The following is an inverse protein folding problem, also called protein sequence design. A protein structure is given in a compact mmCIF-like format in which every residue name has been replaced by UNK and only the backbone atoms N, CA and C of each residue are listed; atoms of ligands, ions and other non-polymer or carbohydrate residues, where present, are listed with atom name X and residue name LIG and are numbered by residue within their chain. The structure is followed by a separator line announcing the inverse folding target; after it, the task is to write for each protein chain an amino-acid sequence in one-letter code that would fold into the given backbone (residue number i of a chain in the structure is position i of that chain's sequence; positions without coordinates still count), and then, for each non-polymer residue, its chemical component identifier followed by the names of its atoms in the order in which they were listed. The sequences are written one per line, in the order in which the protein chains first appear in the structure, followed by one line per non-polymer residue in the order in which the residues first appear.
data_IF_115351265096
#
_entry.id   IF_115351265096
#
_cell.length_a   1.000
_cell.length_b   1.000
_cell.length_c   1.000
_cell.angle_alpha   90.00
_cell.angle_beta   90.00
_cell.angle_gamma   90.00
#
_symmetry.space_group_name_H-M   'P 1'
#
loop_
_entity.id
_entity.type
_entity.pdbx_description
1 polymer ?
#
# COMPACT_ATOMS: atom_id res chain seq x y z
N UNK A 1 -13.67 7.62 9.46
CA UNK A 1 -14.14 8.10 7.57
C UNK A 1 -15.12 7.20 7.31
N UNK A 2 -15.65 7.23 6.42
CA UNK A 2 -16.58 6.17 5.40
C UNK A 2 -15.44 5.31 4.91
N UNK A 3 -15.57 3.95 4.71
CA UNK A 3 -15.13 3.38 3.59
C UNK A 3 -15.29 3.44 2.23
N UNK A 4 -14.76 3.65 1.33
CA UNK A 4 -15.16 3.37 0.00
C UNK A 4 -16.17 2.75 -0.36
N UNK A 5 -17.22 2.19 -1.56
CA UNK A 5 -17.84 0.98 -1.57
C UNK A 5 -16.73 0.92 -2.43
N UNK A 6 -16.93 -0.01 -2.92
CA UNK A 6 -15.52 -0.79 -4.11
C UNK A 6 -15.89 -0.75 -5.44
N UNK A 7 -17.05 -0.17 -6.05
CA UNK A 7 -17.30 0.23 -6.67
C UNK A 7 -17.04 1.81 -7.40
N UNK A 8 -16.69 2.43 -6.32
CA UNK A 8 -16.13 3.71 -6.66
C UNK A 8 -14.80 3.53 -6.25
N UNK A 9 -13.87 2.84 -5.94
CA UNK A 9 -12.34 2.62 -6.18
C UNK A 9 -12.39 2.09 -7.34
N UNK A 10 -13.05 1.23 -7.70
CA UNK A 10 -12.98 0.88 -8.86
C UNK A 10 -12.72 1.76 -10.19
N UNK A 11 -13.91 2.55 -9.79
CA UNK A 11 -13.92 4.15 -10.85
C UNK A 11 -13.20 4.84 -10.59
N UNK A 12 -12.79 5.09 -9.58
CA UNK A 12 -11.45 5.92 -9.49
C UNK A 12 -9.63 5.44 -9.91
N UNK A 13 -9.98 3.91 -9.19
CA UNK A 13 -8.88 3.38 -10.50
C UNK A 13 -8.57 2.83 -11.75
N UNK A 14 -9.83 3.39 -12.40
CA UNK A 14 -9.87 3.17 -13.72
C UNK A 14 -9.45 4.13 -14.44
N UNK A 15 -9.58 5.95 -13.96
CA UNK A 15 -8.97 6.66 -14.03
C UNK A 15 -8.51 7.65 -13.11
N UNK A 16 -7.67 8.02 -12.76
CA UNK A 16 -7.34 8.35 -11.13
C UNK A 16 -7.11 9.82 -11.59
N UNK A 17 -7.05 10.29 -13.32
CA UNK A 17 -6.89 12.05 -13.14
C UNK A 17 -8.38 12.76 -13.72
N UNK A 18 -9.10 11.70 -14.37
CA UNK A 18 -10.39 12.25 -14.56
C UNK A 18 -11.27 12.05 -13.99
N UNK A 19 -11.51 11.37 -12.46
CA UNK A 19 -12.35 10.74 -11.83
C UNK A 19 -13.42 12.18 -10.88
N UNK A 20 -14.44 12.28 -11.24
CA UNK A 20 -15.07 13.28 -10.55
C UNK A 20 -16.17 12.76 -9.74
N UNK A 21 -16.32 11.13 -9.42
CA UNK A 21 -17.01 10.50 -8.93
C UNK A 21 -17.41 10.42 -7.38
N UNK A 22 -18.05 10.11 -6.73
CA UNK A 22 -18.28 9.55 -5.00
C UNK A 22 -18.33 10.72 -4.50
N UNK A 23 -18.21 10.29 -3.12
CA UNK A 23 -18.56 11.24 -2.03
C UNK A 23 -17.51 12.16 -1.21
N UNK A 24 -17.39 12.95 -1.40
CA UNK A 24 -16.29 14.01 -0.87
C UNK A 24 -16.45 14.75 0.71
N UNK A 25 -15.40 14.41 0.96
CA UNK A 25 -15.68 14.82 2.91
C UNK A 25 -14.10 15.37 2.71
N UNK A 26 -13.75 16.54 3.29
CA UNK A 26 -13.22 17.68 4.16
C UNK A 26 -13.30 17.66 5.80
N UNK A 27 -12.00 18.26 5.56
CA UNK A 27 -11.58 18.23 7.29
C UNK A 27 -10.71 19.18 7.39
N UNK A 28 -10.78 20.61 7.96
CA UNK A 28 -9.34 21.26 8.45
C UNK A 28 -9.13 20.76 9.40
N UNK A 29 -7.89 20.60 9.30
CA UNK A 29 -7.09 20.49 10.25
C UNK A 29 -5.83 21.47 10.90
N UNK A 30 -6.39 21.63 12.24
CA UNK A 30 -5.99 22.58 13.24
C UNK A 30 -4.54 21.98 13.56
N UNK A 31 -3.71 23.43 14.17
CA UNK A 31 -2.35 22.58 15.05
C UNK A 31 -2.57 21.74 16.22
N UNK A 32 -1.96 20.50 16.84
CA UNK A 32 -2.13 19.90 17.68
C UNK A 32 -3.34 18.23 17.59
N UNK A 33 -4.28 18.49 15.74
CA UNK A 33 -5.05 17.50 15.65
C UNK A 33 -4.03 16.24 14.65
N UNK A 34 -4.63 15.34 15.10
CA UNK A 34 -4.17 14.23 13.98
C UNK A 34 -5.27 13.53 13.73
N UNK A 35 -4.88 13.10 11.80
CA UNK A 35 -5.71 12.39 11.61
C UNK A 35 -5.80 11.09 11.32
N UNK A 36 -6.30 10.03 11.00
CA UNK A 36 -5.94 8.54 10.68
C UNK A 36 -6.56 8.20 9.17
N UNK A 37 -6.04 7.50 8.49
CA UNK A 37 -6.34 7.23 7.16
C UNK A 37 -6.24 5.91 7.33
N UNK A 38 -7.71 5.26 6.91
CA UNK A 38 -7.81 3.60 6.83
C UNK A 38 -7.04 3.21 5.44
N UNK A 39 -6.23 2.01 5.21
CA UNK A 39 -5.95 1.73 3.80
C UNK A 39 -6.77 1.91 2.59
N UNK A 40 -6.59 2.52 1.96
CA UNK A 40 -7.02 2.38 0.69
C UNK A 40 -7.92 4.17 0.34
N UNK A 41 -7.80 4.35 1.75
CA UNK A 41 -8.59 6.02 1.71
C UNK A 41 -7.86 7.23 0.46
N UNK A 42 -8.79 7.33 -0.32
CA UNK A 42 -8.37 8.34 -1.30
C UNK A 42 -8.36 9.80 -0.54
N UNK A 43 -7.36 10.24 -0.71
CA UNK A 43 -7.23 11.62 -0.08
C UNK A 43 -6.08 12.81 -0.84
N UNK A 44 -6.76 13.99 -0.41
CA UNK A 44 -5.85 15.27 -1.21
C UNK A 44 -5.55 16.42 -0.08
N UNK A 45 -3.85 16.54 0.23
CA UNK A 45 -3.95 17.10 1.33
C UNK A 45 -3.22 18.86 0.96
N UNK A 46 -4.16 20.20 1.36
CA UNK A 46 -4.09 20.93 0.29
C UNK A 46 -3.38 22.19 1.82
N UNK A 47 -2.11 22.87 1.53
CA UNK A 47 -2.16 23.74 2.56
C UNK A 47 -2.77 25.17 1.99
N UNK A 48 -3.59 25.50 3.21
CA UNK A 48 -4.22 26.67 3.44
C UNK A 48 -3.06 28.00 3.45
N UNK A 49 -3.30 29.41 1.85
CA UNK A 49 -2.13 29.90 2.14
C UNK A 49 -1.91 30.59 3.24
N UNK A 50 -2.44 30.86 4.56
CA UNK A 50 -2.29 31.28 5.32
C UNK A 50 -1.25 30.57 6.59
N UNK A 51 0.25 31.10 5.92
CA UNK A 51 1.14 30.82 6.89
C UNK A 51 1.73 29.48 6.84
N UNK A 52 2.93 29.38 7.94
CA UNK A 52 3.86 28.27 7.39
C UNK A 52 3.51 27.03 7.79
N UNK A 53 2.90 25.71 7.64
CA UNK A 53 2.22 24.69 7.74
C UNK A 53 3.37 23.51 8.51
N UNK A 54 3.61 22.55 8.85
CA UNK A 54 4.43 21.42 9.57
C UNK A 54 3.51 20.09 10.04
N UNK A 55 3.78 19.17 8.97
CA UNK A 55 3.11 18.57 9.74
C UNK A 55 3.96 17.05 9.74
N UNK A 56 3.65 16.16 10.78
CA UNK A 56 4.70 14.95 10.92
C UNK A 56 3.40 13.99 10.27
N UNK A 57 3.72 12.99 9.67
CA UNK A 57 3.12 11.93 9.40
C UNK A 57 4.09 10.58 9.15
N UNK A 58 3.32 9.49 8.75
CA UNK A 58 3.82 8.26 8.96
C UNK A 58 3.09 7.09 8.13
N UNK A 59 3.53 6.17 7.81
CA UNK A 59 2.62 4.82 7.47
C UNK A 59 2.45 3.71 8.85
N UNK A 60 1.48 3.00 8.61
CA UNK A 60 1.30 1.99 9.72
C UNK A 60 0.00 0.41 8.99
N UNK A 61 1.19 -0.34 8.98
CA UNK A 61 0.20 -1.79 8.64
C UNK A 61 -0.41 -2.33 9.91
N UNK A 62 -1.64 -2.60 9.67
CA UNK A 62 -2.61 -3.32 10.74
C UNK A 62 -2.62 -4.45 10.36
N UNK A 63 -2.93 -5.50 10.75
CA UNK A 63 -3.75 -6.77 10.59
C UNK A 63 -4.87 -6.99 10.25
N UNK A 64 -5.79 -5.80 10.90
CA UNK A 64 -7.42 -5.83 10.43
C UNK A 64 -7.40 -5.60 9.23
N UNK A 65 -6.77 -4.62 8.55
CA UNK A 65 -6.69 -4.39 7.70
C UNK A 65 -5.68 -4.50 6.35
N UNK A 66 -5.00 -5.86 6.67
CA UNK A 66 -4.01 -6.22 5.68
C UNK A 66 -4.39 -6.72 4.27
N UNK A 67 -5.44 -7.15 4.43
CA UNK A 67 -5.72 -7.58 3.06
C UNK A 67 -6.26 -6.36 2.20
N UNK A 68 -6.91 -5.61 2.95
CA UNK A 68 -7.03 -4.31 1.44
C UNK A 68 -6.23 -3.55 1.22
N UNK A 69 -5.09 -3.65 2.29
CA UNK A 69 -3.75 -3.04 1.46
C UNK A 69 -2.78 -3.94 0.54
N UNK A 70 -2.78 -5.31 0.62
CA UNK A 70 -2.77 -5.40 -0.69
C UNK A 70 -3.32 -5.49 -1.78
N UNK A 71 -5.08 -5.60 -2.12
CA UNK A 71 -5.37 -5.26 -2.94
C UNK A 71 -4.93 -3.69 -3.59
N UNK A 72 -4.91 -2.93 -2.26
CA UNK A 72 -4.65 -1.46 -3.11
C UNK A 72 -3.11 -1.88 -3.74
N UNK A 73 -1.95 -2.47 -3.06
CA UNK A 73 -0.71 -2.23 -3.48
C UNK A 73 -1.29 -2.95 -5.45
N UNK A 74 -1.61 -3.87 -5.26
CA UNK A 74 -2.28 -4.18 -6.56
C UNK A 74 -2.71 -3.21 -7.75
N UNK A 75 -3.38 -2.31 -7.19
CA UNK A 75 -4.33 -1.54 -8.05
C UNK A 75 -2.94 -0.67 -8.26
N UNK A 76 -2.53 0.23 -7.81
CA UNK A 76 -0.98 1.47 -7.61
C UNK A 76 -0.33 0.48 -7.90
N UNK A 77 0.34 -1.12 -8.62
CA UNK A 77 1.13 -1.25 -9.34
C UNK A 77 0.49 -1.32 -10.92
N UNK A 78 -0.70 -1.67 -11.05
CA UNK A 78 -1.02 -1.98 -12.46
C UNK A 78 -1.37 -0.16 -12.97
N UNK A 79 -1.15 0.37 -12.09
CA UNK A 79 -1.28 1.83 -12.67
C UNK A 79 0.03 2.78 -11.98
N UNK A 80 0.62 2.61 -12.86
CA UNK A 80 2.35 3.27 -12.96
C UNK A 80 2.62 4.86 -12.64
N UNK A 81 1.31 5.46 -13.30
CA UNK A 81 1.28 6.83 -12.73
C UNK A 81 1.09 7.42 -11.18
N UNK A 82 0.38 6.27 -10.70
CA UNK A 82 0.15 6.61 -9.35
C UNK A 82 1.48 6.20 -7.71
N UNK A 83 2.64 4.98 -8.46
CA UNK A 83 3.42 4.70 -7.97
C UNK A 83 5.21 5.57 -8.17
N UNK A 84 5.46 6.05 -7.19
CA UNK A 84 7.10 6.40 -6.52
C UNK A 84 8.16 5.60 -7.74
N UNK A 85 8.57 5.81 -8.48
CA UNK A 85 9.07 4.59 -9.02
C UNK A 85 10.34 4.02 -7.92
N UNK A 86 10.76 4.24 -6.76
CA UNK A 86 11.75 3.62 -6.11
C UNK A 86 10.70 2.70 -5.43
N UNK A 87 9.39 2.78 -5.13
CA UNK A 87 8.48 1.88 -3.99
C UNK A 87 8.51 0.78 -4.70
N UNK A 88 8.47 0.23 -5.57
CA UNK A 88 7.88 -1.24 -6.18
C UNK A 88 8.68 -2.48 -5.80
N UNK A 89 10.67 -2.07 -5.63
CA UNK A 89 11.40 -2.91 -5.28
C UNK A 89 11.19 -3.11 -3.66
N UNK A 90 10.34 -1.81 -3.18
CA UNK A 90 10.47 -1.82 -1.57
C UNK A 90 8.97 -3.01 -1.44
N UNK A 91 8.11 -2.09 -2.02
CA UNK A 91 6.88 -3.23 -1.98
C UNK A 91 6.92 -4.37 -2.11
N UNK A 92 7.78 -5.39 -3.15
CA UNK A 92 7.34 -6.74 -3.46
C UNK A 92 8.06 -7.35 -1.82
N UNK A 93 9.43 -6.81 -1.43
CA UNK A 93 10.36 -7.12 0.13
C UNK A 93 8.88 -7.07 1.00
N UNK A 94 8.22 -6.16 1.29
CA UNK A 94 7.63 -5.98 2.11
C UNK A 94 5.87 -6.84 1.87
N UNK A 95 5.51 -7.38 0.85
CA UNK A 95 5.07 -8.52 0.68
C UNK A 95 5.30 -9.65 1.08
N UNK A 96 6.75 -10.03 0.73
CA UNK A 96 7.39 -11.25 0.76
C UNK A 96 7.39 -11.61 2.68
N UNK A 97 7.79 -10.24 3.40
CA UNK A 97 7.83 -10.18 4.63
C UNK A 97 6.32 -10.47 5.79
N UNK A 98 5.31 -10.23 4.80
CA UNK A 98 3.93 -10.08 5.31
C UNK A 98 3.81 -11.44 5.36
N UNK A 99 4.03 -12.09 4.20
CA UNK A 99 2.99 -13.25 4.12
C UNK A 99 4.41 -13.60 5.03
N UNK A 100 5.81 -14.12 5.12
CA UNK A 100 6.11 -15.13 6.21
C UNK A 100 5.83 -14.73 7.39
N UNK A 101 5.10 -13.53 7.77
CA UNK A 101 4.80 -13.19 8.88
C UNK A 101 3.20 -14.16 9.10
N UNK A 102 2.30 -13.94 8.47
CA UNK A 102 1.67 -14.74 8.45
C UNK A 102 1.16 -15.93 8.56
N UNK A 103 2.42 -16.55 7.62
CA UNK A 103 2.75 -18.06 7.54
C UNK A 103 3.29 -18.74 8.72
N UNK A 104 4.00 -17.69 10.00
CA UNK A 104 4.50 -17.98 10.65
C UNK A 104 3.68 -18.04 12.09
N UNK A 105 2.96 -16.55 12.31
CA UNK A 105 2.45 -16.17 13.74
C UNK A 105 0.96 -17.19 13.59
N UNK A 106 0.49 -17.56 12.41
CA UNK A 106 -0.38 -18.87 12.70
C UNK A 106 -1.72 -17.57 12.56
N UNK A 107 -2.90 -17.81 12.22
CA UNK A 107 -3.75 -16.97 12.01
C UNK A 107 -4.54 -16.42 13.31
N UNK A 108 -4.13 -17.41 14.53
CA UNK A 108 -4.18 -16.54 15.68
C UNK A 108 -4.22 -15.13 15.91
N UNK A 109 -3.31 -14.38 15.01
CA UNK A 109 -3.07 -12.85 15.99
C UNK A 109 -3.52 -11.87 14.77
N UNK A 110 -4.20 -12.76 14.03
CA UNK A 110 -5.54 -12.03 12.93
C UNK A 110 -6.91 -12.17 13.06
N UNK A 111 -7.87 -10.95 13.41
CA UNK A 111 -9.04 -10.97 14.50
C UNK A 111 -9.43 -12.09 13.70
N UNK A 112 -9.38 -12.26 12.49
CA UNK A 112 -10.27 -13.01 11.64
C UNK A 112 -9.45 -13.70 10.85
N UNK A 113 -9.89 -15.17 10.80
CA UNK A 113 -9.05 -16.44 10.00
C UNK A 113 -9.26 -15.82 8.40
N UNK A 114 -10.78 -15.69 8.01
CA UNK A 114 -10.85 -15.17 6.51
C UNK A 114 -9.84 -13.88 6.33
N UNK A 115 -9.99 -12.84 6.86
CA UNK A 115 -8.26 -11.72 6.15
C UNK A 115 -7.15 -12.96 6.12
N UNK A 116 -6.79 -13.72 6.50
CA UNK A 116 -5.34 -13.91 5.89
C UNK A 116 -5.31 -15.08 5.19
N UNK A 117 -6.35 -15.75 4.98
CA UNK A 117 -6.81 -16.89 3.92
C UNK A 117 -6.45 -16.22 2.83
N UNK A 118 -7.80 -14.95 2.55
CA UNK A 118 -7.99 -13.69 1.25
C UNK A 118 -6.39 -13.54 1.05
N UNK A 119 -5.37 -13.15 2.25
CA UNK A 119 -4.59 -12.10 1.51
C UNK A 119 -3.18 -13.38 0.86
N UNK A 120 -3.58 -14.39 1.73
CA UNK A 120 -2.64 -15.24 0.99
C UNK A 120 -3.01 -15.52 -0.72
N UNK A 121 -4.11 -16.03 -0.88
CA UNK A 121 -4.66 -16.16 -2.43
C UNK A 121 -4.59 -14.48 -2.96
N UNK A 122 -4.60 -13.19 -2.13
CA UNK A 122 -4.03 -12.52 -3.14
C UNK A 122 -2.80 -11.98 -3.26
N UNK A 123 -2.14 -13.30 -2.89
CA UNK A 123 -0.66 -13.00 -3.10
C UNK A 123 -0.23 -13.51 -4.72
N UNK A 124 -1.18 -14.61 -5.04
CA UNK A 124 -1.11 -14.86 -6.56
C UNK A 124 -1.23 -14.33 -7.19
N UNK A 125 -2.56 -13.14 -7.29
CA UNK A 125 -2.48 -12.17 -7.77
C UNK A 125 -1.54 -10.83 -7.99
N UNK A 126 -0.98 -10.67 -6.89
CA UNK A 126 -0.16 -10.28 -6.72
C UNK A 126 1.33 -9.89 -7.73
N UNK A 127 1.96 -11.20 -7.50
CA UNK A 127 2.60 -11.91 -8.29
C UNK A 127 2.43 -12.01 -9.53
N UNK A 128 1.11 -12.03 -10.19
CA UNK A 128 1.06 -11.90 -11.86
C UNK A 128 1.04 -10.64 -12.33
N UNK A 129 0.67 -10.02 -11.55
CA UNK A 129 0.45 -8.65 -11.93
C UNK A 129 2.17 -7.68 -11.83
N UNK A 130 3.22 -8.44 -10.85
CA UNK A 130 4.65 -8.27 -10.73
C UNK A 130 5.44 -8.58 -11.60
N UNK A 131 5.45 -9.73 -11.99
CA UNK A 131 6.22 -10.51 -12.99
C UNK A 131 5.50 -9.83 -14.39
N UNK A 132 4.27 -9.86 -14.62
CA UNK A 132 3.67 -9.47 -16.29
C UNK A 132 4.23 -7.86 -17.25
N UNK A 133 4.51 -7.31 -15.81
CA UNK A 133 5.71 -6.06 -16.07
C UNK A 133 7.11 -5.86 -16.22
N UNK A 134 8.03 -7.11 -15.37
CA UNK A 134 8.92 -7.28 -15.96
C UNK A 134 9.09 -8.36 -17.22
N UNK A 135 9.13 -8.34 -18.29
CA UNK A 135 9.48 -9.41 -19.03
C UNK A 135 10.12 -10.28 -18.54
N UNK A 136 10.03 -11.85 -18.87
CA UNK A 136 11.46 -12.25 -18.23
C UNK A 136 12.56 -12.35 -17.67
N UNK A 137 13.02 -11.57 -16.75
CA UNK A 137 14.55 -11.14 -16.59
C UNK A 137 14.73 -11.98 -15.44
N UNK A 138 16.00 -12.71 -16.19
CA UNK A 138 16.73 -13.68 -15.17
C UNK A 138 16.90 -13.01 -13.62
N UNK A 139 17.21 -14.46 -12.62
CA UNK A 139 17.38 -14.64 -11.37
C UNK A 139 18.28 -13.98 -10.74
N UNK A 140 18.30 -12.72 -9.94
CA UNK A 140 19.33 -11.86 -9.56
C UNK A 140 19.99 -12.73 -8.55
N UNK A 141 21.56 -13.49 -9.05
CA UNK A 141 22.73 -13.98 -8.49
C UNK A 141 22.98 -12.30 -7.75
N UNK A 142 22.52 -12.77 -6.06
CA UNK A 142 23.49 -11.65 -5.58
C UNK A 142 24.47 -12.42 -5.27
N UNK A 143 25.66 -11.26 -5.59
CA UNK A 143 26.89 -11.53 -5.05
C UNK A 143 27.28 -10.62 -3.83
N UNK A 144 27.48 -10.96 -2.45
CA UNK A 144 27.53 -10.91 -1.49
C UNK A 144 28.84 -10.38 -1.33
N UNK A 145 29.37 -9.30 -1.76
CA UNK A 145 30.49 -8.67 -1.15
C UNK A 145 30.59 -8.33 -0.10
N UNK A 146 31.15 -9.09 0.80
CA UNK A 146 31.71 -8.46 1.65
C UNK A 146 32.90 -7.69 2.34
N UNK A 147 32.77 -6.51 2.59
CA UNK A 147 33.87 -5.69 3.14
C UNK A 147 34.02 -5.91 4.52
N UNK A 148 34.99 -6.88 5.17
CA UNK A 148 36.06 -7.28 5.64
C UNK A 148 37.32 -6.79 5.39
N UNK A 149 38.01 -6.11 6.33
CA UNK A 149 39.31 -4.79 6.47
C UNK A 149 38.87 -4.11 6.49
N UNK A 150 38.93 -3.48 7.75
CA UNK A 150 39.97 -3.88 8.66
C UNK A 150 41.04 -2.77 8.99
N UNK A 151 40.92 -1.36 10.23
CA UNK A 151 42.36 -0.80 10.37
C UNK A 151 42.20 0.47 9.27
#
# INVERSE_FOLDING_TARGET
MSHLAKEELNEWIGDPQGYTGGQWRYAILQPGQTIFFNSGTIYFLFSVSKGQCLVLGGHILQWSNVEQWLEVIIAQIRNPGILNKNARLIIAKYVDVVADLIRRKGISCIRDEGTAEKFLDNIKAFDRVFITEEGPTATPHVVVQNSEDGM
#
